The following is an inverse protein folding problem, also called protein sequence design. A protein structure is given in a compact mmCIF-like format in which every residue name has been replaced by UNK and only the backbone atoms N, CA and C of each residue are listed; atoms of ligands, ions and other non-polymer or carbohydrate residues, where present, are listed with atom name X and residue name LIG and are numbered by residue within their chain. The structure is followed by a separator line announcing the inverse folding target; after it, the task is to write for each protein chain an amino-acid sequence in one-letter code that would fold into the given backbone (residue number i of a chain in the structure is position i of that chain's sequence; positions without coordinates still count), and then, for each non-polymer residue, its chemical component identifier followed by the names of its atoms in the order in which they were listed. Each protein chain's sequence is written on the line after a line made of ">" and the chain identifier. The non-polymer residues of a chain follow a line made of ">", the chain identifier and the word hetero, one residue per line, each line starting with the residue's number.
data_IF_357872060135
#
_entry.id   IF_357872060135
#
_cell.length_a   1.000
_cell.length_b   1.000
_cell.length_c   1.000
_cell.angle_alpha   90.00
_cell.angle_beta   90.00
_cell.angle_gamma   90.00
#
_symmetry.space_group_name_H-M   'P 1'
#
loop_
_entity.id
_entity.type
_entity.pdbx_description
1 polymer ?
#
# COMPACT_ATOMS: atom_id res chain seq x y z
N UNK A 1 11.97 13.00 -9.60
CA UNK A 1 11.87 12.07 -10.53
C UNK A 1 10.28 11.03 -10.48
N UNK A 2 10.29 10.45 -11.64
CA UNK A 2 8.63 9.43 -12.05
C UNK A 2 8.80 8.78 -10.80
N UNK A 3 7.52 9.09 -9.81
CA UNK A 3 7.60 8.26 -8.40
C UNK A 3 6.94 6.65 -9.30
N UNK A 4 7.22 5.69 -8.78
CA UNK A 4 6.94 4.20 -9.12
C UNK A 4 6.16 3.75 -8.26
N UNK A 5 4.83 3.16 -8.28
CA UNK A 5 3.96 2.91 -7.59
C UNK A 5 4.56 1.08 -7.03
N UNK A 6 4.67 0.69 -5.66
CA UNK A 6 4.94 -0.43 -5.71
C UNK A 6 4.18 -0.81 -4.45
N UNK A 7 3.82 -2.29 -4.55
CA UNK A 7 3.21 -3.15 -3.65
C UNK A 7 3.99 -4.19 -2.76
N UNK A 8 4.06 -3.80 -1.39
CA UNK A 8 4.41 -4.55 -0.57
C UNK A 8 3.85 -6.09 -0.06
N UNK A 9 4.00 -7.07 -0.21
CA UNK A 9 3.16 -8.18 0.35
C UNK A 9 4.19 -8.70 1.48
N UNK A 10 3.35 -9.05 2.44
CA UNK A 10 3.92 -9.15 4.19
C UNK A 10 3.22 -10.18 4.43
N UNK A 11 3.71 -11.72 4.34
CA UNK A 11 2.67 -13.23 5.02
C UNK A 11 2.63 -12.72 6.03
N UNK A 12 1.36 -12.80 6.63
CA UNK A 12 0.94 -12.75 8.00
C UNK A 12 0.53 -13.96 8.59
N UNK A 13 0.60 -13.91 9.79
CA UNK A 13 0.05 -15.29 10.75
C UNK A 13 -1.10 -15.25 12.52
N UNK A 14 -1.86 -15.93 12.70
CA UNK A 14 -2.24 -15.36 14.04
C UNK A 14 -1.42 -15.93 14.93
N UNK A 15 -1.06 -15.20 15.74
CA UNK A 15 -0.13 -15.47 16.75
C UNK A 15 -0.66 -16.73 17.87
N UNK A 16 -2.29 -17.08 17.82
CA UNK A 16 -2.35 -17.70 19.00
C UNK A 16 -3.07 -19.38 17.86
N UNK A 17 -3.56 -18.78 16.80
CA UNK A 17 -3.53 -20.27 15.71
C UNK A 17 -3.03 -20.02 14.55
N UNK A 18 -1.55 -20.48 14.56
CA UNK A 18 -0.47 -20.34 13.44
C UNK A 18 -1.17 -21.14 12.05
N UNK A 19 -2.60 -21.48 12.13
CA UNK A 19 -3.16 -22.38 11.35
C UNK A 19 -3.32 -21.11 9.94
N UNK A 20 -3.63 -20.23 10.44
CA UNK A 20 -4.75 -18.73 10.13
C UNK A 20 -3.45 -18.06 9.66
N UNK A 21 -3.01 -18.14 8.17
CA UNK A 21 -2.07 -17.79 7.34
C UNK A 21 -2.91 -16.80 6.60
N UNK A 22 -2.44 -15.25 6.53
CA UNK A 22 -2.94 -14.14 5.55
C UNK A 22 -1.89 -13.12 4.66
N UNK A 23 -2.01 -12.29 4.30
CA UNK A 23 -1.19 -11.47 3.30
C UNK A 23 -1.50 -10.37 3.80
N UNK A 24 -1.04 -9.18 4.08
CA UNK A 24 -0.74 -8.28 3.89
C UNK A 24 -0.46 -7.41 3.23
N UNK A 25 -1.32 -6.72 1.93
CA UNK A 25 -0.61 -5.85 0.93
C UNK A 25 -0.60 -4.23 1.42
N UNK A 26 0.50 -3.58 1.45
CA UNK A 26 0.97 -2.36 1.50
C UNK A 26 1.24 -1.90 -0.45
N UNK A 27 0.77 -1.05 -0.18
CA UNK A 27 0.69 -0.38 -1.07
C UNK A 27 1.14 1.31 -1.45
N UNK A 28 2.07 2.17 -2.07
CA UNK A 28 2.39 3.24 -2.37
C UNK A 28 3.68 3.71 -3.18
N UNK A 29 4.24 5.29 -3.58
CA UNK A 29 5.00 5.78 -4.22
C UNK A 29 6.30 5.47 -3.68
N UNK A 30 7.06 5.11 -4.03
CA UNK A 30 8.39 4.92 -3.54
C UNK A 30 9.71 5.56 -4.81
N UNK A 31 10.39 5.86 -4.77
CA UNK A 31 11.63 5.97 -5.85
C UNK A 31 12.70 4.07 -6.03
N UNK A 32 12.25 3.55 -5.22
CA UNK A 32 13.26 2.33 -4.97
C UNK A 32 12.44 1.13 -4.30
N UNK A 33 12.67 -0.32 -5.01
CA UNK A 33 11.56 -1.25 -3.93
C UNK A 33 12.50 -1.38 -2.60
N UNK A 34 13.60 -1.06 -2.12
CA UNK A 34 13.99 -0.76 -0.44
C UNK A 34 13.54 0.01 0.12
N UNK A 35 13.27 1.13 -0.70
CA UNK A 35 12.55 2.63 0.13
C UNK A 35 11.00 1.84 0.23
N UNK A 36 10.58 0.98 -0.92
CA UNK A 36 9.13 0.85 -0.55
C UNK A 36 8.80 -0.52 0.68
N UNK A 37 9.63 -0.93 1.08
CA UNK A 37 9.77 -2.43 1.88
C UNK A 37 9.86 -1.15 3.29
N UNK A 38 10.68 -0.19 3.45
CA UNK A 38 10.93 0.52 4.36
C UNK A 38 10.03 1.30 4.82
N UNK A 39 9.23 2.06 3.74
CA UNK A 39 8.07 2.99 4.07
C UNK A 39 6.60 1.88 4.53
N UNK A 40 6.67 1.11 4.04
CA UNK A 40 5.85 0.16 4.27
C UNK A 40 5.99 -0.33 5.57
N UNK A 41 7.13 -0.94 6.01
CA UNK A 41 7.82 -0.63 7.64
C UNK A 41 7.14 0.32 8.45
N UNK A 42 7.80 1.40 8.36
CA UNK A 42 7.19 2.44 9.10
C UNK A 42 5.77 2.88 9.59
N UNK A 43 4.58 2.74 8.26
CA UNK A 43 3.30 2.65 8.30
C UNK A 43 3.07 1.44 8.86
N UNK A 44 3.87 0.37 8.81
CA UNK A 44 2.69 -0.88 9.56
C UNK A 44 3.26 -0.68 11.00
N UNK A 45 4.28 0.14 11.97
CA UNK A 45 5.14 0.44 12.87
C UNK A 45 4.30 1.45 13.84
N UNK A 46 4.08 2.26 12.86
CA UNK A 46 2.55 3.41 13.23
C UNK A 46 1.58 2.87 14.06
N UNK A 47 0.98 2.52 12.99
CA UNK A 47 -0.51 1.50 12.90
C UNK A 47 -0.08 0.71 14.20
N UNK A 48 0.68 -0.34 14.67
CA UNK A 48 1.00 -0.80 15.47
C UNK A 48 0.61 0.37 16.73
N UNK A 49 1.75 0.65 16.59
CA UNK A 49 1.89 1.84 17.80
C UNK A 49 0.84 2.75 18.44
N UNK A 50 -0.43 2.85 17.21
CA UNK A 50 -1.44 3.76 17.40
C UNK A 50 -2.73 2.99 18.39
N UNK A 51 -2.67 1.21 17.74
CA UNK A 51 -3.43 0.81 18.08
C UNK A 51 -3.02 -0.24 19.62
N UNK A 52 -1.87 -0.05 19.92
CA UNK A 52 -1.28 -0.37 21.18
C UNK A 52 -1.62 0.49 22.50
N UNK A 53 -1.46 2.07 21.53
CA UNK A 53 -2.14 3.15 22.71
C UNK A 53 -3.68 3.56 22.85
N UNK A 54 -4.43 2.72 21.81
CA UNK A 54 -5.88 2.78 22.24
C UNK A 54 -6.13 4.21 21.45
N UNK A 55 -5.02 4.17 20.18
CA UNK A 55 -5.72 5.48 19.37
C UNK A 55 -6.02 4.46 17.88
N UNK A 56 -7.24 5.52 17.05
CA UNK A 56 -7.06 4.96 16.05
C UNK A 56 -6.51 4.54 15.01
N UNK A 57 -6.39 3.89 14.13
CA UNK A 57 -5.30 3.34 12.78
C UNK A 57 -4.74 4.77 12.13
N UNK A 58 -3.87 4.98 12.00
CA UNK A 58 -3.83 6.39 10.66
C UNK A 58 -4.43 5.98 9.45
N UNK A 59 -4.66 7.27 9.25
CA UNK A 59 -5.40 7.22 7.73
C UNK A 59 -4.34 7.12 6.49
N UNK A 60 -4.39 6.48 5.36
CA UNK A 60 -3.45 6.20 4.01
C UNK A 60 -2.71 7.76 4.05
N UNK A 61 -1.73 7.77 3.79
CA UNK A 61 -0.64 9.26 3.10
C UNK A 61 -0.78 9.45 2.27
N UNK A 62 -0.52 10.57 1.76
CA UNK A 62 -0.27 11.32 0.60
C UNK A 62 0.33 10.41 -0.47
N UNK A 63 1.51 9.77 0.13
CA UNK A 63 2.36 8.54 -1.10
C UNK A 63 1.68 7.27 -1.16
N UNK A 64 0.54 7.23 -0.41
CA UNK A 64 0.04 5.65 -0.92
C UNK A 64 0.06 5.13 0.48
N UNK A 65 0.97 5.02 1.03
CA UNK A 65 1.08 4.38 2.26
C UNK A 65 0.31 4.29 3.09
N UNK A 66 0.28 3.02 3.45
CA UNK A 66 -1.07 2.58 5.09
C UNK A 66 -1.30 1.55 5.25
N UNK A 67 -1.40 0.89 6.62
CA UNK A 67 -1.63 0.02 7.33
C UNK A 67 -3.32 -0.32 7.81
N UNK A 68 -4.00 0.54 7.77
CA UNK A 68 -5.32 0.61 8.21
C UNK A 68 -6.31 -1.43 8.33
N UNK A 69 -5.17 -2.36 7.80
CA UNK A 69 -5.74 -3.38 7.58
C UNK A 69 -4.98 -3.99 8.84
N UNK A 70 -4.13 -3.44 9.34
CA UNK A 70 -3.29 -4.04 10.99
C UNK A 70 -4.09 -4.60 12.22
N UNK A 71 -4.40 -5.91 12.38
CA UNK A 71 -5.27 -6.13 13.35
C UNK A 71 -4.61 -7.16 14.40
N UNK A 72 -4.84 -6.83 15.92
CA UNK A 72 -4.31 -6.85 16.91
C UNK A 72 -4.26 -8.68 16.63
N UNK A 73 -3.44 -9.35 17.19
CA UNK A 73 -2.82 -10.69 17.35
C UNK A 73 -2.84 -11.60 15.92
N UNK A 74 -2.46 -10.59 14.60
CA UNK A 74 -1.81 -10.80 13.63
C UNK A 74 -0.11 -10.50 13.72
N UNK A 75 0.59 -11.46 13.34
CA UNK A 75 2.11 -11.04 13.42
C UNK A 75 2.66 -11.14 11.59
N UNK A 76 3.43 -9.62 11.31
CA UNK A 76 3.61 -9.67 10.36
C UNK A 76 5.16 -10.53 9.76
N UNK A 77 5.58 -11.76 8.98
CA UNK A 77 6.93 -11.80 8.55
C UNK A 77 7.40 -11.43 7.10
N UNK A 78 8.18 -9.91 7.84
CA UNK A 78 8.61 -9.41 7.05
C UNK A 78 10.44 -10.04 6.35
N UNK A 79 10.57 -10.88 6.78
CA UNK A 79 11.72 -11.84 6.27
C UNK A 79 11.54 -11.83 4.97
N UNK A 80 10.20 -12.76 4.96
CA UNK A 80 9.40 -13.36 3.79
C UNK A 80 8.69 -12.05 2.88
N UNK A 81 8.55 -10.59 3.44
CA UNK A 81 8.03 -10.20 2.45
C UNK A 81 8.77 -10.13 0.87
N UNK A 82 7.24 -9.66 -0.32
CA UNK A 82 8.08 -9.56 -1.18
C UNK A 82 7.79 -8.22 -1.45
N UNK A 83 8.23 -7.64 -3.05
CA UNK A 83 8.20 -6.27 -3.30
C UNK A 83 8.12 -6.51 -4.63
N UNK A 84 6.75 -5.83 -5.28
CA UNK A 84 6.51 -5.59 -6.40
C UNK A 84 6.15 -3.84 -7.21
N UNK A 85 6.96 -4.00 -8.04
CA UNK A 85 6.76 -2.60 -8.84
C UNK A 85 5.05 -2.54 -9.59
N UNK A 86 4.45 -2.28 -9.58
CA UNK A 86 3.45 -1.48 -10.37
C UNK A 86 4.06 -0.76 -11.34
N UNK A 87 4.88 -1.39 -12.71
CA UNK A 87 5.21 -1.03 -13.95
C UNK A 87 3.22 -0.97 -14.46
N UNK A 88 2.92 0.76 -14.29
CA UNK A 88 1.53 1.06 -15.15
C UNK A 88 2.27 0.32 -17.00
N UNK A 89 1.67 -0.27 -17.30
CA UNK A 89 1.99 -0.30 -18.57
C UNK A 89 1.06 1.15 -19.30
N UNK A 90 2.43 2.03 -19.85
CA UNK A 90 2.23 3.54 -20.32
C UNK A 90 1.24 3.69 -20.81
N UNK A 91 0.63 2.27 -21.64
CA UNK A 91 -0.28 2.38 -22.74
C UNK A 91 -2.11 2.01 -22.28
N UNK A 92 -1.98 2.50 -20.72
CA UNK A 92 -2.92 2.67 -20.27
C UNK A 92 -3.64 4.20 -20.21
N UNK A 93 -2.51 4.66 -19.87
CA UNK A 93 -2.74 6.38 -19.61
C UNK A 93 -2.56 7.06 -21.00
N UNK A 94 -1.76 6.49 -21.25
CA UNK A 94 -1.66 7.13 -23.25
C UNK A 94 -2.76 6.64 -24.26
N UNK A 95 -3.65 5.99 -23.86
CA UNK A 95 -5.03 5.65 -24.36
C UNK A 95 -6.26 6.21 -24.12
N UNK A 96 -5.78 7.36 -23.21
CA UNK A 96 -6.93 8.72 -22.63
C UNK A 96 -6.85 9.13 -24.62
N UNK A 97 -7.66 9.26 -25.41
CA UNK A 97 -8.06 10.11 -26.24
C UNK A 97 -7.92 11.69 -25.15
N UNK A 98 -7.46 12.31 -25.83
CA UNK A 98 -7.45 14.12 -24.96
C UNK A 98 -8.76 14.03 -25.60
N UNK A 99 -9.95 13.53 -25.71
CA UNK A 99 -11.81 14.21 -26.28
C UNK A 99 -11.42 15.30 -25.72
N UNK A 100 -11.71 16.52 -26.71
CA UNK A 100 -11.11 17.96 -26.37
C UNK A 100 -12.60 18.44 -26.20
N UNK A 101 -12.28 18.82 -24.60
CA UNK A 101 -13.36 19.16 -23.63
C UNK A 101 -14.31 21.07 -24.58
N UNK A 102 -14.63 20.91 -25.18
CA UNK A 102 -15.68 21.43 -26.19
C UNK A 102 -16.65 21.03 -26.79
N UNK A 103 -17.88 20.54 -26.69
CA UNK A 103 -18.90 21.36 -27.30
C UNK A 103 -20.32 21.16 -26.36
N UNK A 104 -20.84 22.56 -26.97
CA UNK A 104 -21.87 23.52 -26.46
C UNK A 104 -22.87 22.90 -26.20
N UNK A 105 -23.61 21.92 -25.00
CA UNK A 105 -25.12 21.67 -24.80
C UNK A 105 -25.69 22.86 -25.80
N UNK A 106 -26.53 22.76 -26.98
CA UNK A 106 -27.43 23.07 -27.24
C UNK A 106 -28.54 22.41 -27.12
N UNK A 107 -29.79 23.28 -26.18
CA UNK A 107 -30.83 23.19 -25.64
C UNK A 107 -31.93 22.07 -26.51
#
# INVERSE_FOLDING_TARGET
>A
MAELYFQVNVPTRHAVQPERCGLHIFTGCAETESDALRIAREACDAAVAAQKAGFAIPRRRPDGWGARGVRSGWVFDWAAATVAVWEHDRSFWEARPLLPLDAPRSR
#
